data_IF_535242229113
#
_entry.id   IF_535242229113
#
_cell.length_a   1.000
_cell.length_b   1.000
_cell.length_c   1.000
_cell.angle_alpha   90.00
_cell.angle_beta   90.00
_cell.angle_gamma   90.00
#
_symmetry.space_group_name_H-M   'P 1'
#
loop_
_entity.id
_entity.type
_entity.pdbx_description
1 polymer ?
#
# COMPACT_ATOMS: atom_id res chain seq x y z
N UNK A 1 58.83 35.64 -38.66
CA UNK A 1 59.18 36.81 -37.51
C UNK A 1 57.78 36.84 -36.73
N UNK A 2 57.86 36.39 -35.68
CA UNK A 2 58.73 37.47 -34.55
C UNK A 2 57.26 38.06 -33.74
N UNK A 3 57.08 37.44 -32.36
CA UNK A 3 56.42 38.43 -31.49
C UNK A 3 55.55 39.24 -30.78
N UNK A 4 54.73 38.63 -30.13
CA UNK A 4 54.93 39.07 -28.88
C UNK A 4 53.78 40.08 -28.13
N UNK A 5 53.11 40.58 -27.73
CA UNK A 5 52.22 40.76 -26.45
C UNK A 5 51.34 41.52 -26.21
N UNK A 6 49.94 41.15 -25.25
CA UNK A 6 49.96 41.70 -24.01
C UNK A 6 48.61 40.86 -23.57
N UNK A 7 48.42 40.44 -22.54
CA UNK A 7 48.60 40.62 -21.31
C UNK A 7 47.77 41.84 -20.39
N UNK A 8 46.65 41.43 -20.06
CA UNK A 8 45.38 41.89 -19.23
C UNK A 8 44.63 41.20 -18.48
N UNK A 9 44.80 40.27 -17.56
CA UNK A 9 44.80 40.29 -16.39
C UNK A 9 43.31 40.72 -15.60
N UNK A 10 43.34 39.74 -14.88
CA UNK A 10 42.09 39.93 -13.14
C UNK A 10 41.06 40.06 -14.13
N UNK A 11 39.94 38.82 -13.52
CA UNK A 11 39.23 39.22 -12.22
C UNK A 11 38.47 38.04 -11.92
N UNK A 12 38.69 37.38 -10.95
CA UNK A 12 38.16 36.64 -9.96
C UNK A 12 37.12 34.73 -10.04
N UNK A 13 37.45 34.44 -9.01
CA UNK A 13 36.39 33.61 -8.18
C UNK A 13 36.62 31.99 -8.94
N UNK A 14 37.35 31.27 -7.96
CA UNK A 14 37.29 29.98 -7.48
C UNK A 14 36.27 29.15 -8.25
N UNK A 15 36.37 28.26 -8.88
CA UNK A 15 35.47 26.95 -8.66
C UNK A 15 36.08 25.62 -8.03
N UNK A 16 35.89 25.61 -6.92
CA UNK A 16 36.94 24.42 -6.06
C UNK A 16 35.51 23.72 -6.23
N UNK A 17 35.70 23.17 -7.40
CA UNK A 17 35.16 21.58 -7.76
C UNK A 17 35.12 20.79 -6.58
N UNK A 18 34.67 20.85 -5.49
CA UNK A 18 34.71 19.57 -4.33
C UNK A 18 33.80 18.64 -5.11
N UNK A 19 35.04 17.90 -5.63
CA UNK A 19 34.34 16.39 -5.61
C UNK A 19 33.65 15.73 -4.57
N UNK A 20 32.37 15.82 -4.79
CA UNK A 20 32.05 14.92 -3.74
C UNK A 20 31.98 13.64 -3.87
N UNK A 21 32.50 12.65 -2.41
CA UNK A 21 32.91 11.41 -2.58
C UNK A 21 31.81 10.62 -3.49
N UNK A 22 31.78 10.04 -4.43
CA UNK A 22 30.85 9.49 -5.02
C UNK A 22 30.10 8.14 -4.00
N UNK A 23 29.38 8.06 -3.83
CA UNK A 23 28.30 7.14 -2.57
C UNK A 23 28.57 6.15 -3.74
N UNK A 24 29.93 5.17 -3.67
CA UNK A 24 29.63 3.64 -3.95
C UNK A 24 28.47 3.11 -3.65
N UNK A 25 27.68 3.13 -4.39
CA UNK A 25 26.11 2.28 -4.60
C UNK A 25 26.61 0.94 -3.86
N UNK A 26 25.88 0.37 -3.07
CA UNK A 26 26.59 -1.11 -2.43
C UNK A 26 26.05 -1.53 -4.21
N UNK A 27 26.43 -2.82 -4.44
CA UNK A 27 26.21 -3.57 -5.59
C UNK A 27 25.07 -4.49 -4.84
N UNK A 28 23.99 -4.81 -5.23
CA UNK A 28 22.83 -5.18 -5.18
C UNK A 28 23.00 -6.52 -6.05
N UNK A 29 23.21 -8.03 -6.20
CA UNK A 29 23.06 -8.52 -7.03
C UNK A 29 21.56 -8.87 -7.82
N UNK A 30 21.40 -8.63 -8.87
CA UNK A 30 20.36 -8.59 -9.65
C UNK A 30 19.72 -9.85 -9.42
N UNK A 31 18.56 -9.70 -8.77
CA UNK A 31 17.53 -11.28 -8.86
C UNK A 31 17.04 -11.55 -9.94
N UNK A 32 16.73 -12.33 -10.76
CA UNK A 32 15.95 -11.99 -11.97
C UNK A 32 15.00 -13.39 -11.69
N UNK A 33 14.23 -12.95 -10.86
CA UNK A 33 13.04 -13.59 -10.62
C UNK A 33 11.36 -12.85 -10.51
N UNK A 34 10.61 -13.09 -11.02
CA UNK A 34 9.40 -12.15 -10.93
C UNK A 34 8.66 -12.42 -9.85
N UNK A 35 8.58 -12.64 -8.80
CA UNK A 35 7.91 -13.06 -7.67
C UNK A 35 8.40 -12.66 -6.74
N UNK A 36 9.66 -12.27 -6.07
CA UNK A 36 10.33 -11.48 -5.08
C UNK A 36 10.12 -10.12 -4.21
N UNK A 37 9.06 -9.73 -4.96
CA UNK A 37 9.12 -8.13 -4.36
C UNK A 37 8.19 -7.72 -3.26
N UNK A 38 7.92 -8.84 -2.16
CA UNK A 38 6.98 -8.26 -1.35
C UNK A 38 7.77 -9.09 0.60
N UNK A 39 9.10 -8.36 0.49
CA UNK A 39 9.69 -8.70 1.38
C UNK A 39 10.37 -7.33 2.36
N UNK A 40 8.71 -6.54 2.09
CA UNK A 40 8.85 -5.57 2.95
C UNK A 40 8.61 -5.77 4.48
N UNK A 41 9.26 -5.27 5.73
CA UNK A 41 8.80 -6.01 7.04
C UNK A 41 7.52 -5.64 7.49
N UNK A 42 6.53 -6.29 6.99
CA UNK A 42 5.19 -6.79 7.98
C UNK A 42 4.91 -5.97 8.91
N UNK A 43 4.30 -4.99 9.45
CA UNK A 43 3.79 -4.66 11.21
C UNK A 43 3.43 -5.60 11.59
N UNK A 44 4.78 -6.09 12.61
CA UNK A 44 4.04 -7.44 13.45
C UNK A 44 3.95 -6.95 14.74
N UNK A 45 2.68 -7.16 15.69
CA UNK A 45 1.79 -7.47 14.95
C UNK A 45 0.44 -6.86 14.37
N UNK A 46 -0.21 -7.10 13.44
CA UNK A 46 -0.78 -6.80 12.66
C UNK A 46 -1.94 -6.69 13.46
N UNK A 47 -2.93 -5.34 13.18
CA UNK A 47 -3.80 -5.23 13.66
C UNK A 47 -5.24 -5.42 12.74
N UNK A 48 -6.48 -5.10 13.47
CA UNK A 48 -7.33 -5.33 12.52
C UNK A 48 -8.72 -4.05 13.14
N UNK A 49 -8.97 -3.37 13.23
CA UNK A 49 -10.11 -2.43 13.17
C UNK A 49 -11.29 -2.54 12.93
N UNK A 50 -12.76 -1.22 12.71
CA UNK A 50 -13.55 -1.40 12.40
C UNK A 50 -13.93 -0.26 11.99
N UNK A 51 -14.89 0.02 10.66
CA UNK A 51 -15.47 1.60 10.29
C UNK A 51 -16.64 1.25 9.76
N UNK A 52 -18.17 1.78 10.20
CA UNK A 52 -19.22 1.61 9.67
C UNK A 52 -19.36 2.30 8.35
N UNK A 53 -18.27 2.87 7.76
CA UNK A 53 -18.37 3.37 6.53
C UNK A 53 -18.69 2.30 5.47
N UNK A 54 -17.64 1.62 5.88
CA UNK A 54 -17.42 0.59 4.46
C UNK A 54 -18.88 -0.44 4.64
N UNK A 55 -19.47 -0.37 5.62
CA UNK A 55 -20.73 -1.44 5.59
C UNK A 55 -21.73 -0.77 4.67
N UNK A 56 -21.70 0.76 4.46
CA UNK A 56 -22.31 1.16 3.49
C UNK A 56 -22.57 0.91 1.82
N UNK A 57 -23.88 0.10 1.73
CA UNK A 57 -23.52 -0.02 0.41
C UNK A 57 -23.75 0.52 -0.92
N UNK A 58 -23.76 1.57 -0.57
CA UNK A 58 -23.88 3.11 -1.41
C UNK A 58 -22.82 4.13 -1.36
N UNK A 59 -21.65 3.36 -0.66
CA UNK A 59 -20.78 4.45 -0.39
C UNK A 59 -19.72 4.21 -1.84
N UNK A 60 -19.34 5.65 -2.33
CA UNK A 60 -18.70 5.50 -3.24
C UNK A 60 -17.18 5.21 -3.58
N UNK A 61 -16.57 4.77 -4.27
CA UNK A 61 -15.61 4.35 -4.72
C UNK A 61 -14.74 5.66 -4.61
N UNK A 62 -15.22 6.86 -4.84
CA UNK A 62 -14.15 8.16 -5.10
C UNK A 62 -14.32 8.29 -3.61
N UNK A 63 -14.28 7.68 -2.82
CA UNK A 63 -14.04 8.65 -0.96
C UNK A 63 -12.52 7.60 -0.62
N UNK A 64 -12.41 6.85 -1.09
CA UNK A 64 -11.09 5.88 -0.82
C UNK A 64 -9.57 6.11 -1.55
N UNK A 65 -8.51 5.60 -1.04
CA UNK A 65 -7.33 5.35 -1.60
C UNK A 65 -7.24 4.95 -3.22
N UNK A 66 -7.99 3.61 -3.40
CA UNK A 66 -8.60 3.01 -4.77
C UNK A 66 -9.41 3.37 -5.05
N UNK A 67 -9.82 4.80 -5.32
CA UNK A 67 -10.85 5.58 -6.26
C UNK A 67 -10.21 5.61 -7.83
N UNK A 68 -9.93 6.91 -8.27
CA UNK A 68 -9.01 6.60 -9.36
C UNK A 68 -8.01 6.14 -9.73
N UNK A 69 -7.59 6.86 -10.95
CA UNK A 69 -5.94 6.73 -11.10
C UNK A 69 -5.57 5.63 -11.93
N UNK A 70 -4.63 4.89 -12.63
CA UNK A 70 -4.38 4.08 -13.20
C UNK A 70 -4.64 2.15 -12.08
N UNK A 71 -4.28 2.50 -10.85
CA UNK A 71 -4.70 1.46 -10.23
C UNK A 71 -6.07 1.39 -9.65
N UNK A 72 -7.05 2.13 -9.88
CA UNK A 72 -7.92 2.63 -8.86
C UNK A 72 -9.40 1.32 -9.91
N UNK A 73 -10.06 1.52 -9.07
CA UNK A 73 -11.11 0.48 -8.90
C UNK A 73 -12.27 1.30 -9.48
N UNK A 74 -12.82 2.65 -9.13
CA UNK A 74 -13.82 3.33 -9.53
C UNK A 74 -14.73 2.96 -10.69
N UNK A 75 -13.97 2.50 -11.76
CA UNK A 75 -14.43 2.38 -13.37
C UNK A 75 -14.75 1.11 -13.62
N UNK A 76 -14.43 0.54 -12.65
CA UNK A 76 -15.42 -1.17 -12.86
C UNK A 76 -16.18 -1.04 -11.74
N UNK A 77 -16.27 -0.70 -10.50
CA UNK A 77 -16.95 -1.05 -9.33
C UNK A 77 -17.41 0.47 -8.55
N UNK A 78 -18.41 1.36 -9.21
CA UNK A 78 -18.66 2.34 -8.84
C UNK A 78 -19.15 3.13 -6.63
N UNK A 79 -19.58 1.64 -6.62
CA UNK A 79 -20.07 1.86 -5.08
C UNK A 79 -19.72 0.46 -4.36
N UNK A 80 -19.61 0.19 -2.76
CA UNK A 80 -18.85 -0.17 -2.16
C UNK A 80 -19.56 -1.97 -2.66
N UNK A 81 -20.74 -1.53 -2.91
CA UNK A 81 -21.49 -3.04 -3.19
C UNK A 81 -21.26 -3.78 -4.50
N UNK A 82 -20.70 -2.98 -5.50
CA UNK A 82 -20.58 -3.46 -6.47
C UNK A 82 -18.82 -4.31 -6.34
N UNK A 83 -18.50 -4.48 -5.52
CA UNK A 83 -17.08 -5.49 -5.13
C UNK A 83 -17.33 -6.66 -4.83
N UNK A 84 -17.18 -7.71 -5.58
CA UNK A 84 -17.15 -8.99 -5.55
C UNK A 84 -17.08 -9.66 -4.15
N UNK A 85 -16.28 -9.23 -3.25
CA UNK A 85 -16.53 -9.48 -1.99
C UNK A 85 -17.75 -8.35 -0.34
N UNK A 86 -18.19 -7.90 -1.13
CA UNK A 86 -18.84 -6.73 -0.20
C UNK A 86 -20.15 -7.63 0.97
N UNK A 87 -19.69 -7.58 2.16
CA UNK A 87 -18.84 -6.03 2.83
C UNK A 87 -18.05 -6.71 3.32
N UNK A 88 -17.02 -7.53 2.75
CA UNK A 88 -15.38 -7.73 3.08
C UNK A 88 -14.52 -7.07 2.60
N UNK A 89 -14.67 -5.76 2.49
CA UNK A 89 -13.67 -4.41 2.52
C UNK A 89 -13.33 -3.61 3.40
N UNK A 90 -12.08 -2.85 2.97
CA UNK A 90 -11.87 -1.78 3.94
C UNK A 90 -10.35 -1.73 3.76
N UNK A 91 -9.98 -0.65 4.58
CA UNK A 91 -8.63 0.00 4.38
C UNK A 91 -7.36 -0.99 4.74
N UNK A 92 -5.61 -1.08 4.02
CA UNK A 92 -5.01 -1.97 4.28
C UNK A 92 -3.75 -1.04 4.58
N UNK A 93 -2.85 -1.89 5.38
CA UNK A 93 -1.22 -0.38 5.65
C UNK A 93 -0.54 -0.43 4.66
N UNK A 94 -0.92 -0.55 3.19
CA UNK A 94 0.40 -0.90 2.03
C UNK A 94 -0.66 -0.28 0.77
N UNK A 95 -1.80 0.34 1.35
CA UNK A 95 -2.01 0.63 0.39
C UNK A 95 -2.40 2.51 0.44
N UNK A 96 -1.92 3.08 -0.15
CA UNK A 96 -1.89 4.61 -0.64
C UNK A 96 -2.78 5.15 -1.93
N UNK A 97 -3.17 5.87 -1.87
CA UNK A 97 -4.20 6.76 -3.29
C UNK A 97 -3.04 6.07 -4.50
N UNK A 98 -4.12 5.83 -5.41
CA UNK A 98 -3.62 4.68 -6.54
C UNK A 98 -2.33 3.97 -6.23
N UNK A 99 -2.28 3.64 -5.27
CA UNK A 99 -1.86 2.29 -4.94
C UNK A 99 -1.69 1.24 -5.94
N UNK A 100 -0.20 0.55 -6.69
CA UNK A 100 -0.43 -1.05 -7.02
C UNK A 100 -0.95 -2.11 -6.32
N UNK A 101 -1.16 -2.20 -4.89
CA UNK A 101 -1.83 -2.49 -4.06
C UNK A 101 -3.85 -2.73 -4.57
N UNK A 102 -4.41 -1.83 -4.69
CA UNK A 102 -5.08 -1.39 -4.92
C UNK A 102 -6.31 -2.88 -4.88
N UNK A 103 -7.25 -3.11 -4.58
CA UNK A 103 -8.18 -4.49 -4.57
C UNK A 103 -7.36 -5.55 -4.57
N UNK A 104 -6.07 -5.79 -3.48
CA UNK A 104 -5.75 -6.43 -3.40
C UNK A 104 -6.32 -7.74 -2.11
N UNK A 105 -6.25 -9.34 -2.29
CA UNK A 105 -6.77 -9.42 -1.64
C UNK A 105 -5.99 -10.51 -0.80
N UNK A 106 -7.11 -10.29 0.63
CA UNK A 106 -6.04 -10.54 2.07
C UNK A 106 -6.86 -11.77 2.80
N UNK A 107 -5.60 -13.12 2.70
CA UNK A 107 -6.87 -13.61 4.38
C UNK A 107 -5.96 -13.52 5.25
N UNK A 108 -7.06 -13.06 6.21
CA UNK A 108 -7.17 -12.56 7.40
C UNK A 108 -7.56 -13.58 8.47
N UNK A 109 -6.77 -13.87 9.51
CA UNK A 109 -7.41 -14.44 10.58
C UNK A 109 -6.44 -14.21 12.07
N UNK A 110 -8.40 -14.80 12.57
CA UNK A 110 -7.79 -14.17 14.38
C UNK A 110 -7.73 -15.53 14.80
N UNK A 111 -6.10 -15.08 15.39
CA UNK A 111 -5.65 -16.93 15.84
C UNK A 111 -6.31 -16.78 17.30
N UNK A 112 -6.89 -16.15 17.97
CA UNK A 112 -7.62 -16.13 19.09
C UNK A 112 -8.59 -17.30 18.86
N UNK A 113 -9.36 -17.31 17.93
CA UNK A 113 -10.67 -17.86 17.76
C UNK A 113 -10.73 -18.60 16.00
N UNK A 114 -9.72 -18.55 15.39
CA UNK A 114 -9.30 -19.40 14.11
C UNK A 114 -10.32 -19.28 12.98
N UNK A 115 -10.79 -17.98 13.54
CA UNK A 115 -11.82 -17.20 12.55
C UNK A 115 -10.62 -16.74 11.48
N UNK A 116 -11.48 -16.92 10.21
CA UNK A 116 -10.97 -16.51 8.80
C UNK A 116 -11.53 -15.59 8.00
N UNK A 117 -11.46 -14.34 7.18
CA UNK A 117 -12.59 -14.17 5.74
C UNK A 117 -11.05 -13.37 5.00
N UNK A 118 -11.60 -13.30 3.84
CA UNK A 118 -11.02 -12.54 2.67
C UNK A 118 -11.66 -11.49 2.47
N UNK A 119 -10.15 -10.08 2.81
CA UNK A 119 -10.54 -9.15 2.42
C UNK A 119 -10.20 -8.30 1.69
N UNK A 120 -10.92 -7.59 0.85
CA UNK A 120 -10.54 -6.67 -0.40
C UNK A 120 -9.96 -5.33 0.06
N UNK A 121 -8.70 -5.06 0.24
CA UNK A 121 -8.11 -3.54 0.29
C UNK A 121 -8.75 -2.18 -0.91
N UNK A 122 -9.52 -1.34 -0.02
CA UNK A 122 -9.56 -0.12 -0.86
C UNK A 122 -9.04 0.95 -0.92
N UNK A 123 -8.74 1.10 0.91
CA UNK A 123 -8.19 2.60 1.43
C UNK A 123 -6.75 2.10 2.02
N UNK A 124 -6.78 2.99 2.65
CA UNK A 124 -5.26 3.62 3.31
C UNK A 124 -5.84 2.73 5.25
N UNK A 125 -5.46 1.86 6.15
CA UNK A 125 -5.27 1.77 7.13
C UNK A 125 -3.59 2.60 7.73
N UNK A 126 -3.63 2.96 8.63
CA UNK A 126 -2.45 3.71 9.48
C UNK A 126 -1.22 2.41 9.76
N UNK A 127 -2.02 1.28 10.45
CA UNK A 127 -1.74 0.35 10.94
C UNK A 127 -2.59 -0.87 10.50
N UNK A 128 -2.16 -2.29 9.87
CA UNK A 128 -3.19 -3.22 9.59
C UNK A 128 -3.75 -3.30 8.78
N UNK A 129 -5.22 -3.15 9.20
CA UNK A 129 -6.12 -3.27 9.02
C UNK A 129 -7.30 -2.63 9.29
N UNK A 130 -8.50 -1.88 8.52
CA UNK A 130 -9.37 -0.89 9.29
C UNK A 130 -10.60 -1.57 7.92
N UNK A 131 -11.52 -2.15 8.96
CA UNK A 131 -12.72 -2.89 7.94
C UNK A 131 -14.14 -2.63 8.20
N UNK A 132 -14.80 -2.84 7.63
CA UNK A 132 -16.31 -3.17 7.77
C UNK A 132 -16.78 -3.88 8.90
N UNK A 133 -17.53 -3.53 10.07
CA UNK A 133 -18.28 -3.75 11.30
C UNK A 133 -18.55 -5.14 10.94
N UNK A 134 -19.18 -5.42 9.80
CA UNK A 134 -19.84 -6.75 9.50
C UNK A 134 -18.57 -7.70 9.32
N UNK A 135 -18.01 -7.47 8.44
CA UNK A 135 -16.49 -8.31 8.29
C UNK A 135 -15.30 -8.49 9.82
N UNK A 136 -15.49 -7.32 10.71
CA UNK A 136 -15.11 -7.20 11.64
C UNK A 136 -15.69 -8.95 12.67
N UNK A 137 -17.00 -8.67 13.01
CA UNK A 137 -17.94 -9.35 13.88
C UNK A 137 -17.65 -10.59 13.11
N UNK A 138 -17.58 -11.18 11.72
CA UNK A 138 -17.42 -12.26 11.03
C UNK A 138 -15.87 -13.09 11.62
N UNK A 139 -15.08 -12.46 12.11
CA UNK A 139 -13.22 -12.29 12.38
C UNK A 139 -13.50 -12.50 13.89
N UNK A 140 -14.62 -11.75 14.50
CA UNK A 140 -14.62 -11.85 16.16
C UNK A 140 -15.49 -12.57 16.54
N UNK A 141 -16.53 -13.65 16.47
CA UNK A 141 -17.05 -14.55 16.36
C UNK A 141 -18.86 -13.82 16.68
N UNK A 142 -18.94 -12.45 15.74
CA UNK A 142 -20.08 -11.95 15.92
C UNK A 142 -20.39 -10.88 16.91
N UNK A 143 -18.80 -10.13 17.26
CA UNK A 143 -19.04 -9.36 18.28
C UNK A 143 -18.24 -8.00 17.83
N UNK A 144 -18.20 -6.82 18.82
CA UNK A 144 -17.35 -5.87 18.61
C UNK A 144 -16.77 -5.32 19.84
N UNK A 145 -15.66 -4.59 19.66
CA UNK A 145 -14.22 -4.45 20.59
C UNK A 145 -13.34 -4.33 20.48
N UNK A 146 -12.01 -4.62 21.13
CA UNK A 146 -11.29 -4.02 21.13
C UNK A 146 -10.79 -4.55 19.67
N UNK A 147 -9.40 -3.56 19.57
CA UNK A 147 -8.54 -4.28 18.28
C UNK A 147 -8.50 -5.58 17.83
N UNK A 148 -8.06 -6.21 17.03
CA UNK A 148 -8.07 -7.49 17.03
C UNK A 148 -6.46 -8.06 16.60
N UNK A 149 -5.65 -8.84 17.00
CA UNK A 149 -4.35 -8.99 16.68
C UNK A 149 -4.93 -10.19 15.69
N UNK A 150 -3.89 -10.27 14.73
CA UNK A 150 -4.30 -10.67 13.23
C UNK A 150 -2.80 -11.85 12.67
N UNK A 151 -3.04 -12.40 11.95
CA UNK A 151 -1.92 -12.96 11.09
C UNK A 151 -2.74 -12.50 9.65
N UNK A 152 -2.06 -11.90 8.57
CA UNK A 152 -2.52 -11.93 7.43
C UNK A 152 -1.31 -12.04 6.47
N UNK A 153 -1.64 -12.46 5.12
CA UNK A 153 -1.29 -12.45 3.84
C UNK A 153 -2.05 -12.57 2.68
N UNK A 154 -1.04 -12.15 1.74
CA UNK A 154 -1.61 -11.97 0.10
C UNK A 154 -2.14 -13.00 -0.39
N UNK A 155 -3.32 -13.07 -0.97
CA UNK A 155 -3.65 -14.21 -1.65
C UNK A 155 -4.25 -13.81 -3.14
N UNK A 156 -4.48 -14.92 -4.11
CA UNK A 156 -4.93 -14.71 -5.51
C UNK A 156 -6.21 -13.57 -5.41
N UNK A 157 -5.86 -12.57 -6.11
CA UNK A 157 -7.32 -11.47 -6.20
C UNK A 157 -9.13 -12.24 -6.71
N UNK A 158 -8.57 -13.35 -7.43
CA UNK A 158 -9.68 -14.69 -7.90
C UNK A 158 -10.35 -15.35 -6.61
N UNK A 159 -9.68 -14.86 -5.34
CA UNK A 159 -10.06 -16.07 -4.36
C UNK A 159 -11.08 -14.58 -3.45
N UNK A 160 -11.03 -13.61 -3.76
CA UNK A 160 -12.21 -12.45 -3.41
C UNK A 160 -13.31 -12.46 -5.05
N UNK A 161 -12.99 -12.62 -5.74
CA UNK A 161 -13.93 -12.94 -7.14
C UNK A 161 -13.58 -11.69 -7.72
N UNK A 162 -12.26 -11.02 -7.75
CA UNK A 162 -12.10 -10.47 -9.38
C UNK A 162 -11.99 -11.04 -10.31
#
# INVERSE_FOLDING_TARGET
MIYFTTFILALFLTQIARALPACNDPIYPESSTPDSQFNLPIPSPLKVTYDPTYDNPHGSLNSVACSNGENGLVSKYPTFNKLPSFPFIGGAYDIVWNSPNCGGCWKITNEANNASIHLIGIDTAGAGFNIAEAAFKRLNGGKLGNPLIVKAHRIPRSVCGF
#
